data_IF_067035250926
#
_entry.id   IF_067035250926
#
_cell.length_a   1.000
_cell.length_b   1.000
_cell.length_c   1.000
_cell.angle_alpha   90.00
_cell.angle_beta   90.00
_cell.angle_gamma   90.00
#
_symmetry.space_group_name_H-M   'P 1'
#
loop_
_entity.id
_entity.type
_entity.pdbx_description
1 polymer ?
#
# COMPACT_ATOMS: atom_id res chain seq x y z
N UNK A 1 -15.21 -53.18 -37.33
CA UNK A 1 -16.76 -53.58 -37.12
C UNK A 1 -17.36 -51.97 -36.68
N UNK A 2 -18.03 -50.87 -38.05
CA UNK A 2 -19.22 -51.35 -37.90
C UNK A 2 -19.69 -50.39 -36.97
N UNK A 3 -20.82 -49.14 -37.28
CA UNK A 3 -21.46 -48.70 -38.25
C UNK A 3 -22.09 -47.21 -37.64
N UNK A 4 -21.79 -45.87 -38.08
CA UNK A 4 -22.40 -45.51 -38.83
C UNK A 4 -24.12 -44.80 -38.61
N UNK A 5 -24.33 -43.70 -38.29
CA UNK A 5 -25.62 -42.86 -38.82
C UNK A 5 -26.16 -41.79 -37.69
N UNK A 6 -26.66 -40.67 -37.98
CA UNK A 6 -26.62 -39.80 -39.00
C UNK A 6 -27.92 -38.81 -38.83
N UNK A 7 -27.48 -37.53 -39.45
CA UNK A 7 -27.81 -36.57 -39.14
C UNK A 7 -29.18 -36.74 -39.83
N UNK A 8 -30.93 -35.92 -39.85
CA UNK A 8 -30.40 -34.29 -40.62
C UNK A 8 -31.94 -33.51 -39.60
N UNK A 9 -31.76 -31.76 -39.39
CA UNK A 9 -32.77 -31.33 -39.69
C UNK A 9 -33.86 -31.36 -40.98
N UNK A 10 -34.92 -30.73 -41.27
CA UNK A 10 -34.65 -28.79 -41.19
C UNK A 10 -35.78 -28.02 -40.59
N UNK A 11 -36.04 -26.93 -40.57
CA UNK A 11 -36.76 -25.93 -41.16
C UNK A 11 -38.21 -25.95 -40.88
N UNK A 12 -38.65 -24.77 -40.61
CA UNK A 12 -39.98 -24.39 -40.67
C UNK A 12 -40.14 -22.63 -40.51
N UNK A 13 -40.38 -22.11 -41.57
CA UNK A 13 -40.94 -20.72 -41.72
C UNK A 13 -42.23 -20.42 -41.68
N UNK A 14 -42.76 -19.22 -41.20
CA UNK A 14 -43.89 -18.42 -41.56
C UNK A 14 -44.97 -18.68 -41.04
N UNK A 15 -46.29 -17.44 -41.42
CA UNK A 15 -46.07 -16.19 -42.03
C UNK A 15 -46.51 -15.08 -41.12
N UNK A 16 -46.30 -13.93 -41.78
CA UNK A 16 -46.81 -12.55 -41.45
C UNK A 16 -48.69 -12.62 -41.58
N UNK A 17 -49.10 -11.95 -40.41
CA UNK A 17 -50.30 -11.26 -41.06
C UNK A 17 -50.26 -10.25 -41.02
N UNK A 18 -50.80 -9.09 -42.15
CA UNK A 18 -51.45 -7.79 -42.09
C UNK A 18 -52.32 -7.59 -42.28
N UNK A 19 -53.26 -6.21 -41.24
CA UNK A 19 -54.64 -5.93 -42.04
C UNK A 19 -54.49 -4.51 -40.43
N UNK A 20 -54.60 -3.62 -41.08
CA UNK A 20 -55.67 -2.70 -42.18
C UNK A 20 -56.21 -1.64 -40.52
N UNK A 21 -55.49 -0.39 -40.75
CA UNK A 21 -56.33 0.51 -40.49
C UNK A 21 -58.07 0.38 -40.33
N UNK A 22 -57.97 1.43 -38.83
CA UNK A 22 -59.31 2.38 -39.18
C UNK A 22 -58.87 4.16 -38.07
N UNK A 23 -59.10 5.39 -38.97
CA UNK A 23 -58.94 6.62 -38.18
C UNK A 23 -60.26 6.47 -37.67
N UNK A 24 -60.31 7.46 -36.64
CA UNK A 24 -61.48 7.89 -35.53
C UNK A 24 -60.59 9.22 -35.33
N UNK A 25 -60.93 10.40 -36.34
CA UNK A 25 -60.93 12.01 -35.88
C UNK A 25 -62.28 12.30 -34.65
N UNK A 26 -61.66 13.04 -33.50
CA UNK A 26 -62.45 13.44 -32.63
C UNK A 26 -61.79 14.92 -32.32
N UNK A 27 -62.27 16.23 -32.10
CA UNK A 27 -62.21 17.22 -32.11
C UNK A 27 -62.12 17.65 -30.86
N UNK A 28 -61.10 18.55 -30.17
CA UNK A 28 -61.02 19.42 -29.39
C UNK A 28 -62.37 19.74 -28.12
N UNK A 29 -61.90 20.23 -27.06
CA UNK A 29 -61.51 21.74 -26.72
C UNK A 29 -61.01 21.94 -25.75
N UNK A 30 -59.75 23.10 -26.08
CA UNK A 30 -59.05 23.51 -24.83
C UNK A 30 -59.64 24.01 -23.94
N UNK A 31 -59.10 23.90 -22.86
CA UNK A 31 -59.66 24.78 -21.35
C UNK A 31 -57.63 24.93 -20.60
N UNK A 32 -57.01 26.39 -20.80
CA UNK A 32 -56.68 27.20 -20.44
C UNK A 32 -56.73 26.81 -19.00
N UNK A 33 -55.82 26.35 -17.96
CA UNK A 33 -55.60 27.07 -16.49
C UNK A 33 -54.33 27.37 -16.19
N UNK A 34 -53.42 28.63 -16.11
CA UNK A 34 -52.61 28.90 -15.09
C UNK A 34 -52.23 28.52 -14.07
N UNK A 35 -50.97 28.83 -13.94
CA UNK A 35 -50.37 29.11 -12.43
C UNK A 35 -50.52 28.15 -11.47
N UNK A 36 -49.46 27.00 -11.15
CA UNK A 36 -48.68 27.23 -9.96
C UNK A 36 -47.43 26.89 -9.92
N UNK A 37 -46.79 27.94 -9.31
CA UNK A 37 -45.18 28.48 -9.12
C UNK A 37 -45.06 27.15 -7.72
N UNK A 38 -44.58 25.86 -8.48
CA UNK A 38 -44.08 25.12 -7.87
C UNK A 38 -42.53 25.36 -7.85
N UNK A 39 -42.22 25.71 -6.90
CA UNK A 39 -40.64 26.01 -6.34
C UNK A 39 -39.66 24.70 -6.62
N UNK A 40 -39.53 24.56 -7.99
CA UNK A 40 -38.30 23.49 -8.35
C UNK A 40 -37.39 23.98 -7.22
N UNK A 41 -37.00 23.30 -6.07
CA UNK A 41 -35.71 22.74 -6.03
C UNK A 41 -35.54 21.66 -6.42
N UNK A 42 -34.67 22.08 -7.07
CA UNK A 42 -33.60 21.17 -8.36
C UNK A 42 -32.55 21.04 -6.52
N UNK A 43 -33.14 20.44 -5.73
CA UNK A 43 -31.82 18.92 -5.36
C UNK A 43 -31.48 18.63 -6.81
N UNK A 44 -30.50 19.16 -6.64
CA UNK A 44 -29.17 18.92 -7.31
C UNK A 44 -28.46 17.46 -6.70
N UNK A 45 -28.98 16.33 -7.19
CA UNK A 45 -28.05 15.01 -6.89
C UNK A 45 -26.56 15.35 -7.48
N UNK A 46 -26.02 16.33 -6.08
CA UNK A 46 -24.56 16.71 -6.16
C UNK A 46 -23.77 15.46 -6.68
N UNK A 47 -23.38 15.73 -7.74
CA UNK A 47 -22.68 14.32 -8.09
C UNK A 47 -21.18 14.44 -6.74
N UNK A 48 -21.40 12.90 -6.30
CA UNK A 48 -20.76 12.47 -4.81
C UNK A 48 -18.95 13.10 -5.15
N UNK A 49 -18.94 13.74 -4.07
CA UNK A 49 -17.02 14.22 -4.13
C UNK A 49 -16.22 12.68 -4.04
N UNK A 50 -15.84 12.89 -5.36
CA UNK A 50 -14.58 11.58 -5.51
C UNK A 50 -13.21 12.00 -4.97
N UNK A 51 -12.67 11.30 -4.34
CA UNK A 51 -11.05 11.73 -3.79
C UNK A 51 -10.29 10.49 -4.22
N UNK A 52 -9.74 10.64 -5.44
CA UNK A 52 -8.48 9.80 -5.76
C UNK A 52 -7.15 10.06 -4.87
N UNK A 53 -7.00 8.73 -4.94
CA UNK A 53 -5.46 8.51 -3.66
C UNK A 53 -4.48 7.10 -4.31
N UNK A 54 -3.83 7.61 -4.63
CA UNK A 54 -2.60 6.44 -5.59
C UNK A 54 -1.97 6.16 -4.68
N UNK A 55 -0.60 5.17 -4.54
CA UNK A 55 0.49 5.15 -4.61
C UNK A 55 1.24 3.70 -3.69
N UNK A 56 2.21 4.24 -2.37
CA UNK A 56 2.20 2.88 -1.70
C UNK A 56 1.49 1.74 -1.28
N UNK A 57 1.83 0.31 -1.76
CA UNK A 57 0.90 -0.34 -1.02
C UNK A 57 1.11 -0.90 0.36
N UNK A 58 2.28 -0.26 1.07
CA UNK A 58 2.41 -0.50 2.32
C UNK A 58 1.47 0.71 3.01
N UNK A 59 1.08 1.63 2.84
CA UNK A 59 0.17 2.81 3.22
C UNK A 59 -0.99 2.39 2.79
N UNK A 60 -1.15 1.61 1.70
CA UNK A 60 -2.66 1.17 1.05
C UNK A 60 -3.60 0.64 1.85
N UNK A 61 -3.45 -0.35 2.85
CA UNK A 61 -4.63 -1.25 3.56
C UNK A 61 -4.93 -0.28 4.75
N UNK A 62 -3.80 0.81 5.15
CA UNK A 62 -4.32 1.56 6.41
C UNK A 62 -4.89 2.86 5.65
N UNK A 63 -4.96 3.13 4.35
CA UNK A 63 -5.41 4.05 3.98
C UNK A 63 -6.97 3.41 3.28
N UNK A 64 -7.16 2.47 2.93
CA UNK A 64 -8.23 1.97 2.81
C UNK A 64 -9.17 2.01 3.68
N UNK A 65 -8.73 1.05 5.23
CA UNK A 65 -9.59 1.28 6.27
C UNK A 65 -10.12 2.55 6.80
N UNK A 66 -8.90 4.12 6.26
CA UNK A 66 -9.94 5.37 7.11
C UNK A 66 -10.89 5.53 5.50
N UNK A 67 -10.82 5.25 4.44
CA UNK A 67 -11.18 5.52 3.28
C UNK A 67 -12.69 4.57 3.86
N UNK A 68 -13.02 3.13 4.08
CA UNK A 68 -14.03 2.92 4.45
C UNK A 68 -14.81 3.11 5.37
N UNK A 69 -14.58 3.60 6.71
CA UNK A 69 -14.61 3.99 7.46
C UNK A 69 -15.27 5.76 7.43
N UNK A 70 -14.71 6.58 6.55
CA UNK A 70 -14.93 7.87 6.31
C UNK A 70 -15.98 7.92 5.11
N UNK A 71 -16.25 6.81 4.60
CA UNK A 71 -17.62 6.64 3.42
C UNK A 71 -19.05 6.05 3.74
N UNK A 72 -18.72 5.40 5.20
CA UNK A 72 -20.02 4.59 6.36
C UNK A 72 -20.66 6.72 6.85
N UNK A 73 -19.40 7.59 7.43
CA UNK A 73 -19.74 8.35 7.90
C UNK A 73 -20.14 9.94 6.97
N UNK A 74 -19.82 9.76 5.57
CA UNK A 74 -20.15 10.67 4.16
C UNK A 74 -20.72 9.66 3.44
N UNK A 75 -21.90 9.53 3.81
CA UNK A 75 -22.29 8.81 2.07
C UNK A 75 -22.37 9.35 0.74
N UNK A 76 -22.12 10.63 0.59
CA UNK A 76 -22.04 11.38 -0.21
C UNK A 76 -20.72 11.60 -0.96
N UNK A 77 -19.47 10.76 -0.64
CA UNK A 77 -18.20 10.98 -0.60
C UNK A 77 -17.80 9.46 -1.29
N UNK A 78 -17.56 9.14 -2.30
CA UNK A 78 -16.61 8.33 -3.00
C UNK A 78 -14.91 8.32 -2.71
N UNK A 79 -14.56 7.34 -2.32
CA UNK A 79 -13.03 7.41 -1.54
C UNK A 79 -12.85 6.09 -2.64
N UNK A 80 -11.76 6.36 -3.97
CA UNK A 80 -10.65 5.26 -4.58
C UNK A 80 -9.42 5.51 -4.29
N UNK A 81 -9.01 4.27 -3.87
CA UNK A 81 -7.32 4.06 -3.31
C UNK A 81 -6.93 2.40 -4.71
N UNK A 82 -5.42 3.37 -5.04
CA UNK A 82 -4.81 2.78 -5.73
C UNK A 82 -3.73 2.72 -5.64
N UNK A 83 -3.16 0.50 -5.60
CA UNK A 83 -1.39 0.68 -4.95
C UNK A 83 -1.01 0.32 -6.21
N UNK A 84 -0.61 2.07 -6.43
CA UNK A 84 0.97 1.56 -7.65
C UNK A 84 2.35 1.98 -6.98
N UNK A 85 2.79 1.69 -5.92
CA UNK A 85 4.49 2.06 -5.26
C UNK A 85 4.29 3.48 -5.18
N UNK A 86 5.02 3.95 -4.27
CA UNK A 86 5.47 5.27 -3.89
C UNK A 86 6.16 6.29 -5.36
N UNK A 87 6.68 5.37 -6.02
CA UNK A 87 7.51 6.61 -7.06
C UNK A 87 6.21 6.67 -7.97
N UNK A 88 5.83 5.60 -8.44
CA UNK A 88 4.99 5.99 -9.17
C UNK A 88 3.51 6.81 -8.99
N UNK A 89 2.93 6.68 -7.91
CA UNK A 89 1.99 7.44 -7.06
C UNK A 89 2.58 8.95 -7.12
N UNK A 90 3.59 9.02 -6.38
CA UNK A 90 4.41 10.19 -6.80
C UNK A 90 4.39 11.43 -8.14
N UNK A 91 4.96 10.40 -8.92
CA UNK A 91 4.67 10.66 -10.62
C UNK A 91 3.59 11.07 -11.12
N UNK A 92 2.28 10.41 -10.84
CA UNK A 92 1.06 10.94 -10.77
C UNK A 92 0.19 11.81 -10.37
N UNK A 93 0.78 11.84 -8.81
CA UNK A 93 0.57 13.18 -8.29
C UNK A 93 1.14 14.51 -8.46
N UNK A 94 2.26 14.46 -9.06
CA UNK A 94 3.36 15.26 -9.49
C UNK A 94 2.73 15.99 -10.92
N UNK A 95 1.77 15.09 -12.04
CA UNK A 95 1.81 15.44 -12.97
C UNK A 95 0.40 16.40 -13.31
N UNK A 96 -0.05 17.26 -12.16
CA UNK A 96 -0.55 18.54 -12.45
C UNK A 96 -2.00 18.58 -11.35
N UNK A 97 -2.73 19.43 -11.49
CA UNK A 97 -3.98 19.63 -11.11
C UNK A 97 -5.37 19.69 -11.35
N UNK A 98 -5.28 18.88 -12.69
CA UNK A 98 -6.38 18.86 -13.29
C UNK A 98 -7.47 17.68 -12.70
N UNK A 99 -8.83 17.77 -13.00
CA UNK A 99 -9.82 16.82 -12.15
C UNK A 99 -9.18 15.23 -12.54
N UNK A 100 -8.50 14.64 -13.30
CA UNK A 100 -8.11 13.32 -13.56
C UNK A 100 -6.84 13.09 -13.24
N UNK A 101 -6.36 14.12 -12.27
CA UNK A 101 -5.27 13.72 -11.37
C UNK A 101 -5.59 13.68 -10.21
N UNK A 102 -4.58 12.38 -9.97
CA UNK A 102 -5.14 12.04 -8.31
C UNK A 102 -4.94 13.14 -6.98
N UNK A 103 -5.86 13.05 -6.11
CA UNK A 103 -5.95 14.34 -5.03
C UNK A 103 -5.11 14.08 -4.12
N UNK A 104 -4.32 13.04 -3.51
CA UNK A 104 -3.60 12.43 -2.54
C UNK A 104 -2.62 11.26 -3.55
N UNK A 105 -1.47 11.47 -2.68
CA UNK A 105 -0.54 10.23 -2.65
C UNK A 105 -0.07 9.34 -1.29
N UNK A 106 -0.17 8.46 -1.18
CA UNK A 106 0.43 7.28 -0.06
C UNK A 106 1.51 7.07 -0.31
N UNK A 107 2.69 7.52 0.53
CA UNK A 107 4.25 7.28 0.63
C UNK A 107 4.81 6.54 1.75
N UNK A 108 5.46 5.68 1.30
CA UNK A 108 6.56 4.66 2.11
C UNK A 108 7.79 5.40 2.72
N UNK A 109 8.26 6.42 1.97
CA UNK A 109 9.04 7.21 2.47
C UNK A 109 8.86 9.08 2.29
N UNK A 110 9.06 9.70 2.41
CA UNK A 110 9.26 11.13 2.71
C UNK A 110 9.75 11.30 1.05
N UNK A 111 8.82 12.22 0.61
CA UNK A 111 9.10 12.82 -0.64
C UNK A 111 10.46 13.71 -1.06
N UNK A 112 11.01 13.22 -2.09
CA UNK A 112 12.56 13.89 -2.87
C UNK A 112 11.90 15.33 -2.88
N UNK A 113 13.38 15.76 -2.93
CA UNK A 113 13.63 17.44 -3.54
C UNK A 113 13.27 17.09 -4.97
N UNK A 114 13.92 16.20 -5.87
CA UNK A 114 13.46 16.20 -7.20
C UNK A 114 11.72 16.01 -7.67
N UNK A 115 11.01 14.96 -6.36
CA UNK A 115 9.71 14.94 -6.67
C UNK A 115 9.12 15.92 -6.54
N UNK A 116 9.54 17.28 -5.74
CA UNK A 116 8.48 18.13 -5.10
C UNK A 116 9.08 19.38 -6.74
N UNK A 117 10.29 19.38 -7.20
CA UNK A 117 10.20 19.92 -7.80
C UNK A 117 9.28 19.93 -9.56
N UNK A 118 9.32 18.68 -9.69
CA UNK A 118 8.44 17.95 -10.34
C UNK A 118 6.80 18.36 -10.43
N UNK A 119 6.92 18.14 -9.24
CA UNK A 119 5.22 19.06 -9.02
C UNK A 119 4.79 20.34 -9.19
N UNK A 120 6.25 21.03 -8.36
CA UNK A 120 6.06 22.80 -9.23
C UNK A 120 6.04 22.49 -10.29
N UNK A 121 6.86 22.31 -10.87
CA UNK A 121 6.93 22.26 -13.01
C UNK A 121 5.74 22.06 -13.40
N UNK A 122 4.52 21.03 -12.61
CA UNK A 122 3.34 20.86 -13.47
C UNK A 122 2.47 21.35 -12.63
N UNK A 123 2.43 22.98 -12.06
CA UNK A 123 1.85 23.35 -11.29
C UNK A 123 1.44 23.15 -10.02
N UNK A 124 1.34 21.68 -9.40
CA UNK A 124 1.52 21.56 -7.82
C UNK A 124 2.24 22.13 -6.95
N UNK A 125 1.56 23.46 -6.59
CA UNK A 125 2.78 24.08 -5.89
C UNK A 125 3.03 24.27 -4.46
N UNK A 126 1.15 23.74 -3.86
CA UNK A 126 0.47 23.47 -2.64
C UNK A 126 0.75 21.85 -1.93
N UNK A 127 1.87 21.12 -2.02
CA UNK A 127 2.22 19.88 -1.62
C UNK A 127 1.88 19.92 -0.17
N UNK A 128 0.82 19.01 0.24
CA UNK A 128 0.44 19.19 2.02
C UNK A 128 1.16 17.87 2.59
N UNK A 129 2.26 17.84 3.37
CA UNK A 129 2.76 16.36 4.14
C UNK A 129 2.13 16.36 5.17
N UNK A 130 1.55 14.75 5.18
CA UNK A 130 1.07 14.28 6.36
C UNK A 130 1.51 12.63 7.23
N UNK A 131 2.51 13.27 8.09
CA UNK A 131 2.73 12.02 8.64
C UNK A 131 1.79 11.14 9.14
N UNK A 132 1.87 9.75 8.54
CA UNK A 132 0.47 8.87 9.02
C UNK A 132 0.96 8.05 10.35
N UNK A 133 2.29 7.82 10.32
CA UNK A 133 2.72 7.00 11.26
C UNK A 133 4.13 6.00 10.95
N UNK A 134 4.17 4.98 11.99
CA UNK A 134 5.38 4.13 11.62
C UNK A 134 5.45 2.48 10.84
N UNK A 135 6.01 2.54 10.07
CA UNK A 135 5.87 1.12 9.33
C UNK A 135 7.14 0.80 10.32
N UNK A 136 6.68 -0.88 10.81
CA UNK A 136 7.83 -1.47 11.27
C UNK A 136 7.86 -3.01 11.30
N UNK A 137 8.93 -3.26 10.45
CA UNK A 137 8.97 -4.45 9.55
C UNK A 137 10.08 -5.51 10.51
N UNK A 138 10.19 -6.43 10.83
CA UNK A 138 10.79 -7.50 11.50
C UNK A 138 10.87 -8.94 11.53
N UNK A 139 12.11 -8.99 11.51
CA UNK A 139 11.92 -10.83 11.08
C UNK A 139 11.93 -11.38 12.43
N UNK A 140 11.02 -12.71 12.54
CA UNK A 140 10.80 -13.24 13.64
C UNK A 140 11.50 -14.94 13.76
N UNK A 141 11.47 -15.99 14.37
CA UNK A 141 12.01 -16.89 15.15
C UNK A 141 10.96 -17.47 16.14
N UNK A 142 10.79 -18.56 15.94
CA UNK A 142 9.64 -19.70 17.52
C UNK A 142 10.78 -19.00 18.27
N UNK A 143 10.25 -18.85 19.64
CA UNK A 143 10.39 -18.58 21.19
C UNK A 143 11.34 -19.39 21.84
N UNK A 144 11.15 -20.69 21.26
CA UNK A 144 11.87 -22.21 21.74
C UNK A 144 13.07 -22.19 20.89
N UNK A 145 13.34 -21.55 19.51
CA UNK A 145 14.52 -21.42 18.51
C UNK A 145 15.91 -20.98 19.38
N UNK A 146 17.14 -21.53 18.83
CA UNK A 146 18.21 -20.88 19.02
C UNK A 146 18.17 -19.18 18.61
N UNK A 147 18.32 -17.95 19.69
CA UNK A 147 18.43 -16.60 19.14
C UNK A 147 19.81 -16.60 17.92
N UNK A 148 18.92 -16.06 16.79
CA UNK A 148 19.28 -15.87 15.68
C UNK A 148 20.17 -14.45 14.91
N UNK A 149 21.24 -14.36 14.92
CA UNK A 149 21.75 -12.40 14.53
C UNK A 149 22.27 -12.77 13.08
N UNK A 150 21.24 -11.82 12.15
CA UNK A 150 21.31 -11.48 10.84
C UNK A 150 22.30 -9.86 10.85
N UNK A 151 23.26 -10.16 9.28
CA UNK A 151 23.04 -8.72 8.92
C UNK A 151 21.78 -8.67 8.07
N UNK A 152 21.77 -7.51 7.32
CA UNK A 152 20.66 -7.46 5.87
C UNK A 152 21.52 -7.84 5.11
N UNK A 153 22.94 -7.90 5.12
CA UNK A 153 23.80 -8.45 3.84
C UNK A 153 23.43 -9.99 3.75
N UNK A 154 23.26 -10.46 5.36
CA UNK A 154 23.20 -11.61 5.59
C UNK A 154 21.49 -12.34 4.91
N UNK A 155 20.91 -11.44 4.97
CA UNK A 155 19.10 -11.44 4.68
C UNK A 155 19.03 -11.55 3.17
N UNK A 156 19.37 -10.71 2.73
CA UNK A 156 19.56 -10.28 0.89
C UNK A 156 20.30 -11.63 0.46
N UNK A 157 21.21 -11.78 1.31
CA UNK A 157 22.09 -12.90 -0.02
C UNK A 157 21.50 -14.49 0.53
N UNK A 158 20.82 -14.43 1.04
CA UNK A 158 19.67 -15.57 1.66
C UNK A 158 18.62 -15.68 0.89
N UNK A 159 17.93 -14.77 0.52
CA UNK A 159 16.66 -14.60 -0.03
C UNK A 159 16.48 -14.19 -1.64
N UNK A 160 17.79 -13.31 -2.09
CA UNK A 160 18.11 -12.92 -3.72
C UNK A 160 17.72 -13.93 -4.31
N UNK A 161 17.10 -14.16 -5.71
CA UNK A 161 17.32 -15.39 -6.87
C UNK A 161 18.81 -15.00 -6.86
N UNK A 162 19.26 -13.71 -7.66
CA UNK A 162 20.27 -13.63 -7.92
C UNK A 162 21.15 -12.79 -7.41
N UNK A 163 21.93 -12.71 -6.00
CA UNK A 163 22.41 -12.02 -4.78
C UNK A 163 24.19 -11.69 -5.49
N UNK A 164 23.86 -10.19 -5.47
CA UNK A 164 25.02 -9.52 -6.22
C UNK A 164 25.04 -9.83 -7.66
N UNK A 165 24.32 -10.22 -8.35
CA UNK A 165 24.22 -10.57 -9.53
C UNK A 165 24.65 -12.22 -10.03
N UNK A 166 24.91 -12.77 -9.22
CA UNK A 166 25.62 -14.32 -9.15
C UNK A 166 24.38 -15.36 -8.67
N UNK A 167 24.36 -16.19 -9.62
CA UNK A 167 23.38 -17.73 -9.34
C UNK A 167 23.20 -17.75 -7.92
N UNK A 168 21.36 -18.10 -7.46
CA UNK A 168 21.63 -18.78 -5.63
C UNK A 168 22.61 -19.87 -6.03
N UNK A 169 23.06 -20.06 -4.79
CA UNK A 169 23.48 -21.50 -4.69
C UNK A 169 23.69 -22.04 -3.34
N UNK A 170 22.97 -20.49 -2.02
CA UNK A 170 23.03 -20.99 -0.81
C UNK A 170 22.22 -21.61 -0.45
N UNK A 171 21.86 -23.05 0.43
CA UNK A 171 20.78 -23.88 0.60
C UNK A 171 20.31 -23.86 2.13
N UNK A 172 22.03 -23.70 2.80
CA UNK A 172 21.53 -23.64 4.47
C UNK A 172 22.52 -21.95 4.89
N UNK A 173 22.05 -21.70 6.08
CA UNK A 173 22.13 -20.36 6.64
C UNK A 173 23.81 -20.40 6.64
N UNK A 174 24.52 -20.83 6.86
CA UNK A 174 26.28 -21.59 7.06
C UNK A 174 26.75 -20.88 5.28
N UNK A 175 26.12 -21.39 4.37
CA UNK A 175 26.28 -21.12 3.12
C UNK A 175 26.48 -19.39 2.68
N UNK A 176 25.71 -18.53 3.10
CA UNK A 176 25.48 -17.51 3.46
C UNK A 176 26.60 -16.77 4.25
N UNK A 177 26.70 -17.29 5.03
CA UNK A 177 27.55 -16.77 6.37
C UNK A 177 28.22 -17.94 7.46
N UNK A 178 29.35 -18.45 7.15
CA UNK A 178 30.10 -19.29 7.68
C UNK A 178 30.09 -18.66 9.31
N UNK A 179 29.56 -17.98 10.18
CA UNK A 179 28.97 -17.94 11.34
C UNK A 179 28.33 -18.58 11.56
N UNK A 180 27.44 -18.19 10.81
CA UNK A 180 25.65 -19.10 10.89
C UNK A 180 25.39 -20.30 11.30
N UNK A 181 24.42 -20.99 11.21
CA UNK A 181 23.99 -22.50 11.64
C UNK A 181 23.83 -23.04 10.53
N UNK A 182 24.46 -24.66 10.33
CA UNK A 182 23.86 -24.91 8.74
C UNK A 182 22.32 -25.61 8.67
N UNK A 183 21.46 -24.76 9.40
CA UNK A 183 20.09 -25.08 9.24
C UNK A 183 19.73 -24.30 7.77
N UNK A 184 18.82 -25.52 6.74
CA UNK A 184 17.86 -25.09 5.77
C UNK A 184 17.99 -23.30 6.14
N UNK A 185 17.67 -22.61 4.85
CA UNK A 185 17.03 -21.32 4.91
C UNK A 185 15.90 -21.72 4.68
N UNK A 186 15.11 -21.25 5.73
CA UNK A 186 13.48 -21.08 5.18
C UNK A 186 12.71 -20.00 6.05
N UNK A 187 12.48 -18.79 5.51
CA UNK A 187 11.60 -17.90 5.36
C UNK A 187 10.21 -17.54 5.15
N UNK A 188 9.45 -17.51 5.62
CA UNK A 188 8.02 -17.55 5.76
C UNK A 188 7.84 -15.83 5.68
N UNK A 189 7.45 -15.33 4.45
CA UNK A 189 6.86 -14.21 4.33
C UNK A 189 5.58 -13.50 2.91
N UNK A 190 5.37 -12.27 3.38
CA UNK A 190 4.06 -11.62 2.55
C UNK A 190 4.62 -12.34 1.16
N UNK A 191 2.88 -12.40 0.36
CA UNK A 191 2.71 -12.42 -1.43
C UNK A 191 3.23 -11.70 -1.67
N UNK A 192 3.24 -11.08 -3.08
CA UNK A 192 4.04 -9.99 -3.51
C UNK A 192 3.21 -9.14 -3.96
N UNK A 193 2.06 -9.02 -3.52
CA UNK A 193 0.81 -8.54 -3.34
C UNK A 193 0.65 -7.53 -1.93
N UNK A 194 1.67 -7.61 -1.36
CA UNK A 194 1.43 -7.33 0.50
C UNK A 194 2.43 -6.04 0.15
N UNK A 195 1.49 -5.07 0.91
CA UNK A 195 2.48 -3.76 1.65
C UNK A 195 3.90 -4.05 2.22
N UNK A 196 3.76 -5.75 3.47
CA UNK A 196 4.50 -5.98 4.00
C UNK A 196 5.77 -6.37 3.28
N UNK A 197 5.52 -7.04 1.58
CA UNK A 197 6.62 -7.34 0.64
C UNK A 197 7.35 -6.47 -0.07
N UNK A 198 6.66 -5.31 -0.06
CA UNK A 198 7.37 -3.84 -0.44
C UNK A 198 8.17 -2.76 0.13
N UNK A 199 7.90 -3.40 1.78
CA UNK A 199 8.28 -3.22 3.14
C UNK A 199 10.23 -4.08 3.42
N UNK A 200 9.82 -5.24 3.10
CA UNK A 200 10.59 -6.03 2.99
C UNK A 200 12.13 -6.00 1.90
N UNK A 201 11.31 -5.73 0.98
CA UNK A 201 12.53 -5.35 -0.82
C UNK A 201 12.55 -3.72 -0.09
N UNK A 202 12.46 -3.25 -0.15
CA UNK A 202 12.60 -1.47 0.80
C UNK A 202 13.89 -1.64 1.89
N UNK A 203 13.23 -1.94 2.75
CA UNK A 203 14.03 -1.75 4.29
C UNK A 203 15.06 -2.53 4.17
N UNK A 204 14.68 -4.38 3.86
CA UNK A 204 15.96 -4.87 3.70
C UNK A 204 16.53 -5.90 2.78
N UNK A 205 16.19 -6.04 1.67
CA UNK A 205 16.66 -6.55 1.00
C UNK A 205 17.18 -5.55 -0.10
N UNK A 206 17.01 -4.02 -0.62
CA UNK A 206 17.86 -3.36 -1.29
C UNK A 206 18.84 -2.56 -0.13
N UNK A 207 18.54 -2.75 1.19
CA UNK A 207 19.76 -2.06 2.11
C UNK A 207 20.88 -3.18 2.31
N UNK A 208 20.49 -4.28 2.03
CA UNK A 208 21.02 -5.41 2.21
C UNK A 208 22.54 -5.56 0.65
N UNK A 209 21.62 -5.71 -0.06
CA UNK A 209 22.39 -5.62 -1.49
C UNK A 209 22.75 -4.16 -1.48
N UNK A 210 22.50 -3.03 -1.49
CA UNK A 210 23.77 -1.92 -1.29
C UNK A 210 24.53 -2.33 -0.25
N UNK A 211 24.97 -2.96 0.53
CA UNK A 211 26.01 -3.28 1.32
C UNK A 211 26.81 -3.58 0.67
N UNK A 212 27.33 -3.99 -0.61
CA UNK A 212 28.06 -3.87 -2.06
C UNK A 212 27.72 -2.21 -2.65
N UNK A 213 29.25 -1.88 -2.74
CA UNK A 213 29.55 -0.68 -3.37
C UNK A 213 29.16 -0.89 -4.89
N UNK A 214 28.86 -2.45 -5.67
CA UNK A 214 28.87 -2.27 -7.29
C UNK A 214 27.47 -2.28 -7.04
N UNK A 215 26.91 -2.66 -6.22
CA UNK A 215 25.23 -2.74 -6.08
C UNK A 215 24.52 -1.09 -6.04
N UNK A 216 25.47 -0.62 -5.32
CA UNK A 216 25.11 1.12 -4.75
C UNK A 216 25.31 1.68 -6.21
N UNK A 217 26.46 1.49 -6.92
CA UNK A 217 26.37 2.43 -7.79
C UNK A 217 25.75 1.82 -8.99
N UNK A 218 25.11 0.46 -9.30
CA UNK A 218 24.42 0.02 -10.08
C UNK A 218 22.75 0.63 -10.11
N UNK A 219 22.35 1.52 -8.82
CA UNK A 219 20.92 1.95 -8.27
C UNK A 219 21.38 3.56 -9.20
N UNK A 220 22.51 3.81 -9.32
CA UNK A 220 22.43 5.36 -10.03
C UNK A 220 22.84 4.99 -11.66
N UNK A 221 23.46 4.39 -11.90
CA UNK A 221 23.46 3.70 -13.59
C UNK A 221 22.63 3.21 -14.53
N UNK A 222 21.51 2.16 -13.62
CA UNK A 222 20.67 1.46 -14.32
C UNK A 222 19.78 0.89 -13.19
N UNK A 223 18.46 1.94 -12.60
CA UNK A 223 18.04 1.62 -11.70
C UNK A 223 17.10 0.55 -11.76
N UNK A 224 16.42 0.22 -13.18
CA UNK A 224 15.96 -1.13 -13.51
C UNK A 224 16.23 -2.61 -12.95
N UNK A 225 17.95 -2.48 -13.89
CA UNK A 225 18.98 -3.79 -13.11
C UNK A 225 19.22 -3.45 -11.61
N UNK A 226 19.00 -2.63 -11.24
CA UNK A 226 19.30 -2.40 -9.59
C UNK A 226 18.08 -3.13 -9.23
N UNK A 227 16.80 -2.65 -9.10
CA UNK A 227 15.70 -3.35 -8.82
C UNK A 227 15.51 -4.81 -9.02
N UNK A 228 15.89 -5.00 -10.24
CA UNK A 228 15.99 -6.70 -10.21
C UNK A 228 17.12 -8.12 -9.35
N UNK A 229 17.95 -7.10 -9.66
CA UNK A 229 18.87 -8.03 -8.98
C UNK A 229 18.81 -7.69 -7.52
N UNK A 230 18.11 -6.68 -7.15
CA UNK A 230 18.09 -6.26 -5.00
C UNK A 230 16.69 -6.48 -5.10
N UNK A 231 16.10 -7.13 -5.71
CA UNK A 231 14.32 -7.02 -4.93
C UNK A 231 13.69 -8.24 -5.11
N UNK A 232 14.32 -9.23 -6.46
CA UNK A 232 13.70 -10.36 -6.81
C UNK A 232 14.09 -11.62 -5.90
N UNK A 233 13.38 -12.05 -4.92
CA UNK A 233 13.26 -12.88 -4.42
C UNK A 233 13.12 -14.45 -4.88
N UNK A 234 14.28 -15.50 -4.47
CA UNK A 234 14.11 -16.79 -5.17
C UNK A 234 12.56 -17.42 -4.71
N UNK A 235 12.76 -18.42 -5.49
CA UNK A 235 11.61 -19.15 -5.67
C UNK A 235 11.54 -21.02 -5.46
N UNK A 236 12.65 -21.17 -5.15
CA UNK A 236 13.19 -22.52 -4.73
C UNK A 236 12.30 -23.22 -3.80
N UNK A 237 11.77 -22.04 -3.06
CA UNK A 237 11.13 -23.10 -1.68
C UNK A 237 11.92 -22.75 -0.26
N UNK A 238 12.93 -22.10 -0.44
CA UNK A 238 13.66 -21.33 0.86
C UNK A 238 12.99 -19.99 0.98
N UNK A 239 12.26 -18.96 0.16
CA UNK A 239 11.18 -18.26 0.97
C UNK A 239 9.67 -18.81 0.33
N UNK A 240 8.99 -19.24 1.06
CA UNK A 240 7.39 -19.58 1.44
C UNK A 240 6.67 -18.20 1.18
N UNK A 241 5.65 -17.69 0.78
CA UNK A 241 4.52 -17.04 0.84
C UNK A 241 4.04 -17.61 1.59
N UNK A 242 3.57 -16.80 2.77
CA UNK A 242 2.54 -17.49 3.96
C UNK A 242 0.93 -17.06 4.03
N UNK A 243 1.06 -15.98 2.90
CA UNK A 243 -0.22 -15.22 3.06
C UNK A 243 -0.20 -13.63 3.58
N UNK A 244 -1.25 -13.27 3.75
CA UNK A 244 -1.32 -11.85 4.54
C UNK A 244 -1.74 -11.57 5.56
N UNK A 245 -2.12 -12.99 6.46
CA UNK A 245 -2.38 -13.37 7.59
C UNK A 245 -1.19 -12.96 8.76
N UNK A 246 -0.67 -12.30 9.35
CA UNK A 246 0.35 -12.19 10.04
C UNK A 246 0.42 -13.40 11.52
N UNK A 247 -1.29 -12.90 11.80
CA UNK A 247 -1.65 -14.41 13.13
C UNK A 247 -1.75 -15.61 12.94
N UNK A 248 -1.98 -16.13 11.84
CA UNK A 248 -1.02 -17.65 11.11
C UNK A 248 0.20 -17.55 11.01
N UNK A 249 0.64 -16.97 10.70
CA UNK A 249 2.45 -16.70 10.22
C UNK A 249 3.13 -16.94 11.39
N UNK A 250 2.69 -15.84 12.27
CA UNK A 250 3.13 -16.59 14.03
C UNK A 250 2.63 -17.64 13.98
N UNK A 251 1.71 -18.67 14.38
CA UNK A 251 1.58 -19.73 14.77
C UNK A 251 2.37 -20.62 13.48
N UNK A 252 2.83 -20.75 12.23
CA UNK A 252 3.57 -21.31 11.40
C UNK A 252 5.23 -21.13 11.72
N UNK A 253 5.70 -19.81 12.00
CA UNK A 253 7.09 -20.03 12.67
C UNK A 253 6.57 -20.61 14.30
N UNK A 254 5.84 -20.46 15.19
CA UNK A 254 6.28 -21.00 16.55
C UNK A 254 6.49 -22.40 16.30
N UNK A 255 5.69 -22.75 15.49
CA UNK A 255 5.34 -23.96 15.11
C UNK A 255 6.74 -25.12 14.46
N UNK A 256 7.47 -23.99 13.88
CA UNK A 256 8.78 -24.36 13.14
C UNK A 256 10.07 -23.92 13.68
N UNK A 257 10.76 -24.32 14.82
CA UNK A 257 12.28 -23.32 15.48
C UNK A 257 13.11 -23.32 13.90
N UNK A 258 13.15 -24.17 13.18
CA UNK A 258 13.86 -24.22 11.95
C UNK A 258 13.26 -22.52 10.78
N UNK A 259 12.18 -22.63 10.85
CA UNK A 259 11.73 -21.15 9.93
C UNK A 259 11.77 -19.73 10.59
N UNK A 260 12.29 -18.49 9.74
CA UNK A 260 11.86 -17.46 10.31
C UNK A 260 10.96 -16.73 9.55
N UNK A 261 10.17 -15.93 9.98
CA UNK A 261 9.09 -15.13 9.43
C UNK A 261 8.90 -13.39 9.23
N UNK A 262 8.84 -12.76 8.11
CA UNK A 262 8.53 -11.81 7.97
C UNK A 262 7.40 -11.03 8.59
N UNK A 263 6.81 -9.91 9.39
CA UNK A 263 5.73 -9.15 9.47
C UNK A 263 6.01 -8.29 10.57
N UNK A 264 4.88 -7.22 10.41
CA UNK A 264 4.82 -5.92 11.23
C UNK A 264 4.97 -6.48 12.80
N UNK A 265 5.97 -5.52 13.12
CA UNK A 265 6.31 -5.03 14.77
C UNK A 265 5.10 -5.53 15.68
N UNK A 266 4.13 -4.87 15.62
CA UNK A 266 2.91 -4.77 16.21
C UNK A 266 2.59 -6.43 16.77
N UNK A 267 2.86 -7.26 15.61
CA UNK A 267 2.18 -8.77 15.83
C UNK A 267 3.37 -9.26 16.66
N UNK A 268 4.44 -9.19 16.58
CA UNK A 268 6.30 -9.00 17.06
C UNK A 268 5.49 -8.90 18.50
N UNK A 269 5.37 -7.60 19.08
CA UNK A 269 5.29 -7.32 20.28
C UNK A 269 3.90 -7.87 20.98
N UNK A 270 2.29 -8.40 20.30
CA UNK A 270 1.55 -8.69 20.70
C UNK A 270 1.75 -10.20 21.02
N UNK A 271 2.88 -10.84 20.72
CA UNK A 271 2.80 -12.55 20.65
C UNK A 271 4.36 -12.56 21.34
N UNK A 272 4.78 -11.82 22.20
CA UNK A 272 5.98 -12.54 22.28
C UNK A 272 6.16 -13.78 23.15
N UNK A 273 5.51 -14.45 23.94
CA UNK A 273 5.24 -15.23 24.37
C UNK A 273 5.50 -16.70 23.23
N UNK A 274 5.00 -16.76 21.81
CA UNK A 274 5.11 -17.49 20.60
C UNK A 274 6.80 -17.45 20.21
N UNK A 275 6.90 -16.09 19.53
CA UNK A 275 7.82 -15.85 18.86
C UNK A 275 8.54 -15.00 19.41
N UNK A 276 10.08 -14.55 18.95
CA UNK A 276 10.73 -13.92 19.27
C UNK A 276 11.57 -12.94 18.08
N UNK A 277 12.11 -11.40 18.14
CA UNK A 277 12.75 -11.00 17.25
C UNK A 277 14.00 -11.91 16.89
N UNK A 278 14.58 -12.08 15.37
CA UNK A 278 16.15 -12.18 15.40
C UNK A 278 16.55 -10.87 15.02
N UNK A 279 18.13 -10.45 15.71
CA UNK A 279 18.87 -9.32 15.69
C UNK A 279 19.23 -9.13 14.22
N UNK A 280 18.72 -7.87 13.93
CA UNK A 280 19.37 -7.07 12.63
C UNK A 280 20.27 -6.09 12.85
N UNK A 281 21.87 -6.46 12.35
CA UNK A 281 22.90 -6.01 12.05
C UNK A 281 23.18 -5.15 13.79
N UNK A 282 22.72 -5.79 14.55
CA UNK A 282 23.43 -6.34 16.36
C UNK A 282 22.15 -5.41 16.91
N UNK A 283 20.83 -4.84 16.31
CA UNK A 283 19.99 -5.01 16.95
C UNK A 283 18.38 -5.19 17.08
N UNK A 284 18.42 -5.40 17.87
CA UNK A 284 16.94 -5.81 18.64
C UNK A 284 15.45 -5.04 18.12
N UNK A 285 14.09 -4.97 17.44
CA UNK A 285 13.27 -4.18 17.31
C UNK A 285 12.63 -4.11 19.40
N UNK A 286 12.70 -3.11 19.75
CA UNK A 286 11.51 -2.81 20.56
C UNK A 286 10.99 -1.27 20.63
N UNK A 287 9.64 -1.06 21.45
CA UNK A 287 9.00 -0.08 21.05
C UNK A 287 9.75 1.57 21.06
N UNK A 288 10.97 1.48 21.91
CA UNK A 288 11.84 2.41 21.42
C UNK A 288 12.53 2.55 20.08
N UNK A 289 13.21 1.43 19.68
CA UNK A 289 13.74 1.65 18.55
C UNK A 289 13.03 1.96 17.26
N UNK A 290 11.99 1.18 17.25
CA UNK A 290 11.00 1.35 16.51
C UNK A 290 10.21 2.68 15.90
N UNK A 291 10.38 3.53 17.19
CA UNK A 291 9.78 4.75 17.42
C UNK A 291 10.69 5.51 17.48
N UNK A 292 11.82 6.06 17.49
CA UNK A 292 12.80 6.57 17.41
C UNK A 292 13.63 6.45 16.19
N UNK A 293 12.82 5.29 15.17
CA UNK A 293 13.80 4.77 13.97
C UNK A 293 15.16 4.60 13.65
N UNK A 294 15.52 3.79 15.03
CA UNK A 294 16.99 3.15 14.95
C UNK A 294 16.65 1.98 14.11
N UNK A 295 15.92 1.43 14.36
CA UNK A 295 16.38 0.16 13.93
C UNK A 295 15.44 -0.19 12.54
N UNK A 296 16.83 -0.68 11.99
CA UNK A 296 17.09 -1.08 10.57
C UNK A 296 15.61 -1.04 9.57
N UNK A 297 14.21 -1.70 10.26
CA UNK A 297 12.88 -2.04 9.77
C UNK A 297 12.41 -0.75 10.05
N UNK A 298 12.64 0.01 10.48
CA UNK A 298 11.66 1.14 11.12
C UNK A 298 11.57 2.38 10.21
N UNK A 299 10.43 3.11 9.47
CA UNK A 299 10.37 4.27 8.78
C UNK A 299 9.36 4.81 9.17
N UNK A 300 9.19 6.35 8.62
CA UNK A 300 7.95 7.11 8.93
C UNK A 300 7.07 6.82 7.41
N UNK A 301 5.93 6.47 7.22
CA UNK A 301 5.03 6.51 6.09
C UNK A 301 4.33 7.66 6.80
N UNK A 302 3.92 8.28 5.24
CA UNK A 302 2.51 9.81 4.88
C UNK A 302 1.68 9.61 4.00
N UNK A 303 1.39 10.38 3.67
CA UNK A 303 0.24 10.71 2.54
C UNK A 303 0.35 11.83 2.07
N UNK A 304 0.89 12.66 1.35
CA UNK A 304 0.21 13.87 0.59
C UNK A 304 -0.85 14.16 -0.01
N UNK A 305 -1.41 15.48 -0.09
CA UNK A 305 -2.71 16.33 -0.63
C UNK A 305 -2.24 17.13 -1.29
N UNK A 306 -3.03 17.84 -2.42
CA UNK A 306 -2.82 18.65 -3.36
C UNK A 306 -3.17 19.60 -2.67
N UNK A 307 -3.02 21.03 -1.92
CA UNK A 307 -3.49 21.92 -1.66
C UNK A 307 -4.43 22.93 -2.53
N UNK A 308 -4.15 22.85 -3.70
CA UNK A 308 -5.37 23.03 -4.64
C UNK A 308 -6.58 22.14 -5.09
N UNK A 309 -6.17 21.07 -4.78
CA UNK A 309 -7.52 20.50 -4.98
C UNK A 309 -8.28 20.09 -3.30
N UNK A 310 -7.97 20.65 -2.22
CA UNK A 310 -8.85 21.03 -1.41
C UNK A 310 -9.30 22.08 -1.31
N UNK A 311 -9.20 23.35 -1.69
CA UNK A 311 -9.90 24.37 -2.33
C UNK A 311 -11.30 23.91 -3.18
N UNK A 312 -11.11 22.89 -4.04
CA UNK A 312 -12.01 22.42 -4.84
C UNK A 312 -12.93 21.11 -4.52
N UNK A 313 -12.48 20.59 -3.45
CA UNK A 313 -12.94 19.45 -2.66
C UNK A 313 -12.83 19.14 -1.36
N UNK A 314 -13.69 19.96 -0.65
CA UNK A 314 -13.57 20.56 0.79
C UNK A 314 -13.07 19.10 1.65
N UNK A 315 -13.87 17.91 1.10
CA UNK A 315 -13.96 16.01 1.21
C UNK A 315 -12.58 15.90 1.77
N UNK A 316 -11.40 16.16 1.14
CA UNK A 316 -9.76 16.07 1.19
C UNK A 316 -9.75 16.54 2.77
N UNK A 317 -9.98 17.55 3.07
CA UNK A 317 -9.56 18.30 4.97
C UNK A 317 -10.59 17.08 5.67
N UNK A 318 -11.67 16.64 5.52
CA UNK A 318 -12.67 16.12 5.96
C UNK A 318 -11.75 14.74 6.47
N UNK A 319 -11.31 14.29 5.15
CA UNK A 319 -10.39 12.62 5.10
C UNK A 319 -8.92 13.15 5.90
N UNK A 320 -8.48 14.32 5.88
CA UNK A 320 -7.50 13.84 6.36
C UNK A 320 -7.57 14.02 8.13
N UNK A 321 -8.39 14.62 8.29
CA UNK A 321 -8.69 14.89 9.78
C UNK A 321 -9.38 13.39 10.46
N UNK A 322 -9.91 12.62 9.52
CA UNK A 322 -10.91 11.31 9.62
C UNK A 322 -9.48 10.41 10.20
N UNK A 323 -8.28 10.32 9.20
CA UNK A 323 -6.87 9.90 9.04
C UNK A 323 -6.21 10.14 10.51
N UNK A 324 -6.21 11.23 10.64
CA UNK A 324 -5.06 12.23 12.18
C UNK A 324 -5.92 11.02 13.25
N UNK A 325 -7.58 11.18 13.49
CA UNK A 325 -8.12 10.63 14.38
C UNK A 325 -7.92 9.17 14.82
N UNK A 326 -7.49 8.12 13.39
CA UNK A 326 -7.70 6.47 13.52
C UNK A 326 -6.20 6.01 13.90
N UNK A 327 -4.84 7.16 13.80
CA UNK A 327 -3.59 7.04 13.81
C UNK A 327 -3.33 7.06 15.32
N UNK A 328 -3.87 7.89 16.54
CA UNK A 328 -3.10 7.51 17.86
C UNK A 328 -3.18 6.68 18.57
N UNK A 329 -2.12 6.47 19.50
CA UNK A 329 -2.14 5.50 20.27
C UNK A 329 -3.52 4.78 20.81
N UNK A 330 -3.92 3.37 20.67
CA UNK A 330 -5.20 2.71 20.93
C UNK A 330 -5.69 2.99 19.29
N UNK A 331 -5.93 3.88 19.23
CA UNK A 331 -6.52 3.62 17.15
C UNK A 331 -6.86 2.80 16.53
N UNK A 332 -8.00 2.62 15.66
CA UNK A 332 -8.22 1.70 14.55
C UNK A 332 -7.02 1.25 13.92
N UNK A 333 -5.92 1.56 13.48
CA UNK A 333 -4.99 1.07 12.64
C UNK A 333 -3.81 0.69 13.67
N UNK A 334 -3.67 1.01 15.01
CA UNK A 334 -3.01 0.06 15.14
C UNK A 334 -2.61 -1.43 15.18
N UNK A 335 -4.43 -1.57 14.69
CA UNK A 335 -4.47 -3.46 15.32
C UNK A 335 -4.42 -3.93 13.96
N UNK A 336 -4.05 -3.07 13.10
CA UNK A 336 -3.91 -3.49 11.43
C UNK A 336 -2.19 -3.11 10.97
N UNK A 337 -1.36 -3.27 12.12
CA UNK A 337 0.16 -3.13 12.36
C UNK A 337 0.73 -1.72 11.95
N UNK A 338 -0.11 -0.33 12.31
CA UNK A 338 0.72 0.84 12.04
C UNK A 338 1.26 1.07 13.78
N UNK A 339 2.53 1.18 13.83
CA UNK A 339 3.07 1.91 15.29
C UNK A 339 2.70 3.47 15.15
N UNK A 340 1.91 3.98 16.10
CA UNK A 340 2.11 5.08 16.33
C UNK A 340 3.07 6.00 16.65
N UNK A 341 2.85 7.25 16.46
CA UNK A 341 4.06 8.00 16.84
C UNK A 341 4.01 7.80 18.62
N UNK A 342 5.47 8.36 18.79
CA UNK A 342 5.41 9.02 19.88
C UNK A 342 4.72 10.28 20.34
N UNK A 343 4.56 10.95 21.49
CA UNK A 343 3.08 11.81 21.82
C UNK A 343 3.33 13.35 21.43
N UNK A 344 4.80 13.42 21.14
CA UNK A 344 5.41 15.08 20.15
C UNK A 344 4.64 14.62 18.69
N UNK A 345 5.18 13.79 18.27
CA UNK A 345 5.31 14.07 17.10
C UNK A 345 3.63 13.42 16.38
N UNK A 346 2.91 12.75 17.22
CA UNK A 346 1.55 12.35 17.43
C UNK A 346 0.71 14.00 17.59
N UNK A 347 0.70 14.73 18.28
CA UNK A 347 0.47 16.15 18.10
C UNK A 347 1.05 17.41 17.08
N UNK A 348 2.52 17.19 16.66
CA UNK A 348 2.78 17.78 15.18
C UNK A 348 2.22 16.99 14.15
N UNK A 349 1.49 16.04 13.77
CA UNK A 349 1.09 15.24 13.00
C UNK A 349 -0.79 15.38 12.80
N UNK A 350 -1.01 15.63 14.23
CA UNK A 350 -2.36 16.14 14.43
C UNK A 350 -2.43 17.63 14.16
N UNK A 351 -1.69 18.53 14.57
CA UNK A 351 -1.83 20.02 13.88
C UNK A 351 -1.89 19.98 12.71
N UNK A 352 -0.75 19.54 11.85
CA UNK A 352 -0.52 19.63 10.28
C UNK A 352 -2.05 18.96 9.86
N UNK A 353 -2.65 18.01 10.34
CA UNK A 353 -3.85 17.52 9.66
C UNK A 353 -5.07 18.56 9.66
N UNK A 354 -4.63 19.52 10.50
CA UNK A 354 -5.51 20.76 10.43
C UNK A 354 -5.23 22.05 9.95
N UNK A 355 -3.93 22.11 10.20
CA UNK A 355 -3.28 23.63 9.78
C UNK A 355 -3.03 23.68 8.17
N UNK A 356 -2.73 22.10 7.50
CA UNK A 356 -2.56 21.71 6.44
C UNK A 356 -1.56 23.19 5.70
N UNK A 357 -0.64 22.88 6.30
CA UNK A 357 0.08 23.73 5.61
C UNK A 357 1.16 23.38 5.03
N UNK A 358 1.62 24.00 3.21
CA UNK A 358 2.15 23.16 1.93
C UNK A 358 3.55 22.95 3.27
N UNK A 359 4.24 21.94 2.26
CA UNK A 359 5.82 21.52 2.86
C UNK A 359 6.98 22.57 2.57
N UNK A 360 7.98 23.15 3.44
CA UNK A 360 8.69 23.64 3.23
C UNK A 360 9.56 22.73 2.56
N UNK A 361 10.30 23.21 0.76
CA UNK A 361 11.17 22.54 0.40
C UNK A 361 12.54 22.41 1.09
N UNK A 362 12.72 23.46 1.97
CA UNK A 362 14.17 23.53 2.68
C UNK A 362 14.26 22.33 3.86
N UNK A 363 13.22 22.09 4.43
CA UNK A 363 13.12 20.98 5.17
C UNK A 363 13.13 19.25 4.37
N UNK A 364 13.44 19.62 3.16
CA UNK A 364 14.00 18.22 2.25
C UNK A 364 15.15 18.05 2.31
N UNK A 365 16.42 19.05 2.60
CA UNK A 365 18.19 18.93 2.75
C UNK A 365 18.18 17.91 4.05
#
# INVERSE_FOLDING_TARGET
MSRIGNRPGPNAKSPLREDSMRNIIFLLPAAALLAACGSNSSGGAGTAAQLKIVGSSTVYPFTTAVAEDFQRANPGVSVIVESTGTGAGMKLFCSGVGANTPDLTNASRRIKSSELDDCNQNGVNQVIEFPVGIDGLTVIQASTAQPMKLTLRDLYAALAATPFGKPQTAKTWKDVNPALPATAIRVLGPPPTSGTRDSLNELFLQKGCESDPAMKALKESDSDKHNEVCTKIREDGAFVEAGENDNLLVQKVSADPNALGVLGYSFLDENTDKVRAVELNGMTPDASSITNLSYPGARKIYIYAKGEHIQAKPAIREFLAAYARMTGSGGPLQSRGLVPFAAADAAAAQEQATALKPLDAASLK
#
